data_IF_972938679547
#
_entry.id   IF_972938679547
#
_cell.length_a   1.000
_cell.length_b   1.000
_cell.length_c   1.000
_cell.angle_alpha   90.00
_cell.angle_beta   90.00
_cell.angle_gamma   90.00
#
_symmetry.space_group_name_H-M   'P 1'
#
loop_
_entity.id
_entity.type
_entity.pdbx_description
1 polymer ?
#
# COMPACT_ATOMS: atom_id res chain seq x y z
N UNK A 1 -22.05 6.15 -11.28
CA UNK A 1 -20.43 6.89 -10.24
C UNK A 1 -20.09 8.25 -11.40
N UNK A 2 -19.89 9.30 -10.77
CA UNK A 2 -19.34 10.34 -11.62
C UNK A 2 -17.84 10.11 -11.74
N UNK A 3 -16.73 10.22 -12.47
CA UNK A 3 -15.23 9.69 -11.75
C UNK A 3 -14.46 11.37 -11.68
N UNK A 4 -15.11 12.05 -10.76
CA UNK A 4 -14.50 13.21 -10.01
C UNK A 4 -14.95 13.16 -8.74
N UNK A 5 -14.60 13.76 -7.66
CA UNK A 5 -14.48 13.83 -6.18
C UNK A 5 -16.03 14.87 -5.94
N UNK A 6 -16.29 14.77 -4.80
CA UNK A 6 -17.41 15.42 -4.28
C UNK A 6 -16.76 17.03 -3.11
N UNK A 7 -17.50 17.43 -2.93
CA UNK A 7 -16.83 18.94 -2.39
C UNK A 7 -16.55 18.39 -0.95
N UNK A 8 -16.43 17.45 -0.20
CA UNK A 8 -16.24 17.03 1.14
C UNK A 8 -15.00 16.01 0.63
N UNK A 9 -14.55 15.27 -0.38
CA UNK A 9 -13.38 14.38 -0.60
C UNK A 9 -12.77 15.54 -1.42
N UNK A 10 -12.78 16.65 -2.02
CA UNK A 10 -11.88 17.59 -2.35
C UNK A 10 -11.39 18.68 -0.97
N UNK A 11 -12.21 18.98 -0.13
CA UNK A 11 -11.83 19.10 1.15
C UNK A 11 -10.99 18.78 1.69
N UNK A 12 -11.21 17.11 1.86
CA UNK A 12 -10.15 16.21 2.30
C UNK A 12 -9.16 15.75 1.76
N UNK A 13 -8.75 16.21 0.29
CA UNK A 13 -7.84 16.37 -0.28
C UNK A 13 -6.49 17.22 -0.44
N UNK A 14 -7.38 18.52 -0.59
CA UNK A 14 -6.95 19.79 -0.04
C UNK A 14 -6.26 20.38 1.47
N UNK A 15 -7.03 19.26 2.87
CA UNK A 15 -6.51 19.12 3.78
C UNK A 15 -4.90 18.24 4.20
N UNK A 16 -5.21 16.84 3.45
CA UNK A 16 -4.07 16.24 3.35
C UNK A 16 -2.92 16.36 2.32
N UNK A 17 -3.13 16.89 1.43
CA UNK A 17 -2.21 18.35 0.46
C UNK A 17 -1.16 19.05 1.08
N UNK A 18 -1.63 19.79 2.00
CA UNK A 18 -1.08 20.96 2.76
C UNK A 18 -0.62 20.08 3.99
N UNK A 19 -0.95 19.04 4.81
CA UNK A 19 -0.71 18.77 5.59
C UNK A 19 0.66 17.25 5.45
N UNK A 20 0.50 16.61 4.49
CA UNK A 20 1.86 15.95 3.59
C UNK A 20 2.76 16.64 3.37
N UNK A 21 2.56 17.60 2.56
CA UNK A 21 3.68 18.38 2.14
C UNK A 21 4.69 19.25 3.02
N UNK A 22 4.18 19.54 4.14
CA UNK A 22 4.43 20.19 5.66
C UNK A 22 5.28 19.68 6.07
N UNK A 23 4.91 18.65 7.11
CA UNK A 23 5.24 17.82 7.87
C UNK A 23 5.61 16.56 7.11
N UNK A 24 5.74 15.72 5.98
CA UNK A 24 6.42 14.94 5.49
C UNK A 24 6.84 14.93 3.80
N UNK A 25 7.81 16.29 3.84
CA UNK A 25 8.19 16.28 2.19
C UNK A 25 9.28 15.00 1.84
N UNK A 26 9.42 15.02 0.49
CA UNK A 26 10.72 14.11 0.14
C UNK A 26 12.45 14.78 1.19
N UNK A 27 12.37 15.57 1.68
CA UNK A 27 13.57 15.81 2.28
C UNK A 27 13.15 15.40 3.97
N UNK A 28 11.69 14.39 4.74
CA UNK A 28 12.04 13.89 5.15
C UNK A 28 12.21 12.57 5.52
N UNK A 29 11.91 12.13 4.57
CA UNK A 29 12.06 10.74 4.15
C UNK A 29 13.90 10.58 3.47
N UNK A 30 14.60 11.24 3.33
CA UNK A 30 15.71 11.77 2.98
C UNK A 30 16.79 11.42 4.39
N UNK A 31 16.32 12.33 5.41
CA UNK A 31 16.43 12.61 6.10
C UNK A 31 16.06 11.13 7.44
N UNK A 32 15.30 10.11 7.01
CA UNK A 32 15.23 8.87 8.08
C UNK A 32 16.32 7.58 6.93
N UNK A 33 16.35 8.04 5.95
CA UNK A 33 17.58 7.00 5.04
C UNK A 33 19.27 7.21 5.39
N UNK A 34 19.32 8.71 5.37
CA UNK A 34 20.59 9.24 5.50
C UNK A 34 21.17 8.88 7.03
N UNK A 35 19.93 9.17 8.11
CA UNK A 35 20.34 8.24 9.65
C UNK A 35 20.32 6.92 9.99
N UNK A 36 19.86 6.12 8.76
CA UNK A 36 19.55 4.77 9.13
C UNK A 36 18.64 4.31 9.65
N UNK A 37 17.46 5.04 9.65
CA UNK A 37 16.39 5.12 10.83
C UNK A 37 15.92 3.76 10.98
N UNK A 38 15.94 3.07 12.04
CA UNK A 38 15.50 1.33 12.66
C UNK A 38 14.22 1.53 12.42
N UNK A 39 13.32 2.23 12.43
CA UNK A 39 12.05 2.10 12.29
C UNK A 39 11.23 2.09 10.75
N UNK A 40 12.38 3.34 10.29
CA UNK A 40 12.15 3.66 8.54
C UNK A 40 10.65 4.38 8.04
N UNK A 41 10.35 5.05 9.65
CA UNK A 41 9.14 5.90 9.32
C UNK A 41 8.82 6.84 10.50
N UNK A 42 8.63 8.18 10.81
CA UNK A 42 8.60 9.02 12.55
C UNK A 42 6.90 8.47 12.82
N UNK A 43 7.69 8.13 14.19
CA UNK A 43 6.24 7.58 14.77
C UNK A 43 5.47 8.98 15.38
N UNK A 44 5.83 10.26 15.71
CA UNK A 44 5.61 11.39 15.74
C UNK A 44 4.52 11.39 14.77
N UNK A 45 4.77 11.50 13.64
CA UNK A 45 4.64 11.80 12.16
C UNK A 45 2.99 10.90 11.85
N UNK A 46 3.33 9.75 12.66
CA UNK A 46 2.47 8.84 12.74
C UNK A 46 1.02 8.71 13.47
N UNK A 47 1.97 9.29 14.71
CA UNK A 47 0.49 10.13 15.67
C UNK A 47 -0.22 11.28 15.14
N UNK A 48 0.37 12.11 14.87
CA UNK A 48 -0.13 13.72 14.00
C UNK A 48 -0.97 13.26 12.72
N UNK A 49 -0.96 11.96 11.89
CA UNK A 49 -2.14 11.11 11.13
C UNK A 49 -2.72 10.86 11.62
N UNK A 50 -2.96 10.26 12.91
CA UNK A 50 -3.99 9.59 14.08
C UNK A 50 -4.69 11.64 14.31
N UNK A 51 -4.24 12.34 14.95
CA UNK A 51 -5.10 13.60 15.16
C UNK A 51 -5.49 14.34 14.25
N UNK A 52 -5.04 13.85 12.99
CA UNK A 52 -6.17 14.32 11.92
C UNK A 52 -7.13 13.04 11.50
N UNK A 53 -7.40 12.37 12.21
CA UNK A 53 -8.44 11.31 11.65
C UNK A 53 -8.17 10.61 10.28
N UNK A 54 -6.93 10.41 10.18
CA UNK A 54 -6.86 9.62 8.91
C UNK A 54 -6.44 7.60 9.19
N UNK A 55 -6.09 7.76 9.91
CA UNK A 55 -6.29 6.10 11.10
C UNK A 55 -7.34 5.39 10.69
N UNK A 56 -8.26 6.31 11.20
CA UNK A 56 -9.84 5.71 10.80
C UNK A 56 -10.85 6.04 10.22
N UNK A 57 -10.26 6.67 8.83
CA UNK A 57 -11.20 6.66 7.81
C UNK A 57 -11.89 5.46 7.08
N UNK A 58 -11.37 4.27 7.66
CA UNK A 58 -12.10 2.96 6.75
C UNK A 58 -12.75 2.77 8.35
N UNK A 59 -12.88 2.42 9.34
CA UNK A 59 -13.08 2.02 10.91
C UNK A 59 -14.65 3.24 11.10
N UNK A 60 -15.43 2.50 10.96
CA UNK A 60 -16.71 2.57 11.73
C UNK A 60 -16.91 3.84 12.75
N UNK A 61 -18.23 4.33 12.53
CA UNK A 61 -18.58 5.37 13.16
C UNK A 61 -18.52 4.99 14.71
N UNK A 62 -19.10 4.11 15.02
CA UNK A 62 -19.66 3.20 16.30
C UNK A 62 -18.31 2.46 16.67
N UNK A 63 -17.50 1.68 16.11
CA UNK A 63 -16.01 1.85 16.41
C UNK A 63 -15.07 2.80 16.92
N UNK A 64 -15.53 4.37 16.56
CA UNK A 64 -14.72 5.39 16.84
C UNK A 64 -13.94 6.08 15.74
N UNK A 65 -14.00 5.30 14.52
CA UNK A 65 -13.83 5.43 13.80
C UNK A 65 -14.50 7.21 12.51
N UNK A 66 -14.32 7.81 11.12
CA UNK A 66 -15.15 8.24 10.87
C UNK A 66 -16.07 7.55 9.51
N UNK A 67 -16.19 6.36 9.68
CA UNK A 67 -16.87 5.46 8.46
C UNK A 67 -16.71 6.09 6.79
N UNK A 68 -15.97 6.61 6.67
CA UNK A 68 -15.40 6.91 5.34
C UNK A 68 -15.08 5.63 3.90
N UNK A 69 -14.72 5.90 3.25
CA UNK A 69 -14.35 5.27 2.04
C UNK A 69 -13.30 4.83 1.48
N UNK A 70 -13.06 3.91 0.27
CA UNK A 70 -11.95 3.91 0.07
C UNK A 70 -11.31 4.68 -0.96
N UNK A 71 -12.12 5.83 -1.00
CA UNK A 71 -11.88 6.98 -2.09
C UNK A 71 -11.27 8.00 -1.20
N UNK A 72 -11.57 7.91 -0.19
CA UNK A 72 -11.24 8.90 0.88
C UNK A 72 -9.96 8.74 1.52
N UNK A 73 -10.07 7.13 1.45
CA UNK A 73 -8.45 6.59 2.21
C UNK A 73 -7.38 6.87 1.01
N UNK A 74 -7.65 6.63 -0.13
CA UNK A 74 -7.51 6.93 -1.38
C UNK A 74 -6.51 7.91 -1.72
N UNK A 75 -7.50 9.49 -1.25
CA UNK A 75 -7.07 10.92 -1.23
C UNK A 75 -6.16 10.88 -0.73
N UNK A 76 -5.90 10.09 0.98
CA UNK A 76 -4.76 10.35 1.96
C UNK A 76 -3.46 9.54 1.35
N UNK A 77 -3.77 8.34 0.57
CA UNK A 77 -2.61 7.45 0.12
C UNK A 77 -1.88 8.61 -1.31
N UNK A 78 -2.36 9.15 -2.24
CA UNK A 78 -1.99 10.02 -3.46
C UNK A 78 -1.30 10.80 -2.75
N UNK A 79 -1.60 11.48 -1.16
CA UNK A 79 -0.48 13.04 -1.11
C UNK A 79 0.58 12.36 -0.04
N UNK A 80 0.43 11.10 -0.01
CA UNK A 80 1.71 10.01 1.23
C UNK A 80 2.14 9.51 -0.22
N UNK A 81 1.96 9.03 -1.69
CA UNK A 81 3.06 8.92 -2.63
C UNK A 81 3.67 10.13 -3.30
N UNK A 82 2.42 11.30 -3.46
CA UNK A 82 3.39 12.46 -3.88
C UNK A 82 4.59 12.71 -3.23
N UNK A 83 4.75 13.00 -1.92
CA UNK A 83 5.32 13.75 -1.23
C UNK A 83 6.82 12.48 -0.82
N UNK A 84 6.47 11.19 -1.22
CA UNK A 84 7.46 9.70 -1.04
C UNK A 84 7.66 9.85 0.53
N UNK A 85 5.89 9.96 1.24
CA UNK A 85 6.28 10.18 2.84
C UNK A 85 6.58 8.19 3.70
N UNK A 86 6.90 8.24 4.03
CA UNK A 86 7.37 6.87 4.64
C UNK A 86 6.38 7.06 5.92
N UNK A 87 5.19 5.66 5.57
CA UNK A 87 4.22 5.24 6.67
C UNK A 87 3.61 4.19 7.05
N UNK A 88 3.17 3.98 7.75
CA UNK A 88 2.65 2.31 8.06
C UNK A 88 1.09 2.67 7.48
N UNK A 89 0.49 3.52 6.96
CA UNK A 89 -0.95 4.21 6.85
C UNK A 89 -1.45 3.22 5.93
N UNK A 90 -0.71 2.46 4.58
CA UNK A 90 -1.50 1.41 3.54
C UNK A 90 -1.93 0.22 4.59
N UNK A 91 -1.19 -0.29 4.86
CA UNK A 91 -0.56 -1.55 5.79
C UNK A 91 -1.90 -1.63 6.99
N UNK A 92 -1.61 -0.40 7.64
CA UNK A 92 -2.41 -0.01 9.39
C UNK A 92 -3.70 0.24 9.05
N UNK A 93 -4.05 1.74 8.46
CA UNK A 93 -4.91 1.86 8.60
C UNK A 93 -5.94 1.36 7.15
N UNK A 94 -5.45 1.36 6.17
CA UNK A 94 -6.41 0.50 5.18
C UNK A 94 -6.30 -1.10 5.01
N UNK A 95 -5.51 -1.36 4.83
CA UNK A 95 -5.29 -3.18 4.59
C UNK A 95 -5.94 -3.99 5.66
N UNK A 96 -4.96 -3.70 7.03
CA UNK A 96 -5.83 -4.22 8.25
C UNK A 96 -6.87 -3.84 9.16
N UNK A 97 -7.57 -2.91 8.95
CA UNK A 97 -8.66 -2.56 9.08
C UNK A 97 -9.48 -3.29 8.34
N UNK A 98 -9.50 -3.62 7.29
CA UNK A 98 -10.64 -4.10 6.02
C UNK A 98 -10.15 -5.67 7.01
N UNK A 99 -9.41 -6.19 6.86
CA UNK A 99 -9.04 -7.84 7.95
C UNK A 99 -9.52 -7.95 8.87
N UNK A 100 -9.70 -6.90 9.75
CA UNK A 100 -10.11 -7.10 11.18
C UNK A 100 -11.84 -6.84 10.81
N UNK A 101 -12.33 -5.85 10.46
CA UNK A 101 -13.71 -5.51 10.15
C UNK A 101 -14.36 -6.72 10.65
N UNK A 102 -15.69 -6.37 11.39
CA UNK A 102 -17.03 -7.82 11.90
C UNK A 102 -16.15 -8.72 12.17
N UNK A 103 -14.52 -8.76 12.91
CA UNK A 103 -14.18 -9.90 14.08
C UNK A 103 -13.97 -9.54 15.36
N UNK A 104 -13.68 -10.22 16.00
CA UNK A 104 -13.81 -10.01 17.55
C UNK A 104 -12.55 -9.13 17.81
N UNK A 105 -11.59 -9.37 17.03
CA UNK A 105 -10.64 -8.97 17.01
C UNK A 105 -9.94 -7.26 16.39
N UNK A 106 -11.28 -6.53 15.98
CA UNK A 106 -11.60 -5.11 15.91
C UNK A 106 -11.65 -4.64 17.35
N UNK A 107 -12.36 -4.81 17.82
CA UNK A 107 -12.39 -4.60 19.19
C UNK A 107 -10.80 -3.81 20.28
N UNK A 108 -10.34 -5.52 20.14
CA UNK A 108 -8.87 -5.43 20.61
C UNK A 108 -7.86 -3.99 19.89
N UNK A 109 -8.37 -4.18 18.53
CA UNK A 109 -6.52 -3.20 17.96
C UNK A 109 -7.46 -1.87 17.28
N UNK A 110 -8.55 -1.60 16.94
CA UNK A 110 -9.04 0.01 16.02
C UNK A 110 -8.36 0.71 17.39
N UNK A 111 -9.10 0.97 18.86
CA UNK A 111 -8.39 2.11 19.80
C UNK A 111 -6.87 2.06 19.26
N UNK A 112 -5.97 0.97 19.49
CA UNK A 112 -4.49 1.55 18.79
C UNK A 112 -4.21 2.08 17.52
N UNK A 113 -5.10 1.77 16.91
CA UNK A 113 -5.05 2.44 15.21
C UNK A 113 -4.90 3.54 15.51
N UNK A 114 -6.15 3.79 15.91
CA UNK A 114 -7.24 5.14 16.08
C UNK A 114 -6.17 6.01 16.81
N UNK A 115 -5.56 5.45 17.96
CA UNK A 115 -4.45 6.34 18.67
C UNK A 115 -3.11 6.84 17.51
N UNK A 116 -3.17 6.05 16.70
CA UNK A 116 -1.73 6.08 16.17
C UNK A 116 -0.51 5.32 17.15
N UNK A 117 -0.80 4.24 18.03
CA UNK A 117 0.13 3.55 18.75
C UNK A 117 0.17 2.14 18.23
N UNK A 118 -0.78 1.50 17.85
CA UNK A 118 -0.61 0.13 16.62
C UNK A 118 -0.17 0.17 15.34
N UNK A 119 0.60 -0.31 15.47
CA UNK A 119 1.58 -0.94 13.62
C UNK A 119 0.90 -2.24 13.52
N UNK A 120 0.06 -2.52 12.22
CA UNK A 120 -0.19 -3.50 11.72
C UNK A 120 0.85 -3.98 10.36
N UNK A 121 1.36 -4.92 10.19
CA UNK A 121 2.08 -5.88 9.12
C UNK A 121 1.31 -6.87 8.69
N UNK A 122 1.25 -6.96 7.67
CA UNK A 122 0.79 -7.86 6.81
C UNK A 122 1.60 -9.34 6.24
N UNK A 123 1.40 -10.31 6.92
CA UNK A 123 2.23 -11.30 6.78
C UNK A 123 1.37 -12.59 5.70
N UNK A 124 1.22 -12.21 4.62
CA UNK A 124 0.78 -12.53 3.08
C UNK A 124 1.66 -13.34 2.39
N UNK A 125 2.77 -12.85 1.91
CA UNK A 125 3.46 -13.68 0.87
C UNK A 125 4.68 -14.46 1.34
N UNK A 126 4.86 -15.57 0.66
CA UNK A 126 5.64 -16.57 1.09
C UNK A 126 6.92 -16.97 0.04
N UNK A 127 6.54 -16.17 -1.30
CA UNK A 127 7.75 -16.35 -2.08
C UNK A 127 8.60 -14.77 -2.74
N UNK A 128 8.86 -14.59 -3.75
CA UNK A 128 9.38 -13.52 -3.49
C UNK A 128 8.74 -12.56 -5.32
N UNK A 129 7.75 -12.95 -5.58
CA UNK A 129 6.57 -12.52 -5.92
C UNK A 129 4.79 -12.86 -5.29
N UNK A 130 4.19 -11.96 -5.43
CA UNK A 130 2.87 -12.46 -5.03
C UNK A 130 2.47 -13.23 -5.77
N UNK A 131 1.59 -14.03 -4.83
CA UNK A 131 0.52 -15.44 -5.16
C UNK A 131 -0.65 -15.80 -4.56
N UNK A 132 -1.76 -15.81 -5.11
CA UNK A 132 -3.36 -16.07 -4.43
C UNK A 132 -3.25 -17.47 -3.51
N UNK A 133 -1.97 -17.87 -3.41
CA UNK A 133 -1.67 -19.26 -2.69
C UNK A 133 -1.28 -19.05 -1.33
N UNK A 134 -1.70 -20.13 -0.55
CA UNK A 134 -0.91 -19.74 0.82
C UNK A 134 -0.73 -21.15 1.11
N UNK A 135 0.43 -21.43 1.42
CA UNK A 135 1.29 -22.89 2.00
C UNK A 135 1.58 -22.69 3.33
N UNK A 136 1.85 -21.80 4.03
CA UNK A 136 1.98 -21.57 5.85
C UNK A 136 0.63 -22.90 6.07
N UNK A 137 1.28 -23.06 7.36
CA UNK A 137 0.78 -24.03 8.17
C UNK A 137 -0.02 -23.98 9.46
N UNK A 138 -0.85 -24.15 9.95
CA UNK A 138 -1.35 -23.62 11.21
C UNK A 138 -1.77 -24.95 11.86
N UNK A 139 -1.45 -25.83 12.35
CA UNK A 139 -2.06 -27.03 12.64
C UNK A 139 -2.94 -26.90 14.04
N UNK A 140 -3.56 -27.62 14.60
CA UNK A 140 -4.36 -27.46 16.26
C UNK A 140 -3.42 -27.70 16.74
N UNK A 141 -3.13 -26.81 17.69
CA UNK A 141 -2.94 -27.58 19.22
C UNK A 141 -2.90 -27.03 20.75
N UNK A 142 -3.44 -27.87 21.18
CA UNK A 142 -4.30 -27.70 22.48
C UNK A 142 -5.60 -26.67 22.19
N UNK A 143 -6.23 -25.54 22.66
CA UNK A 143 -7.25 -25.01 22.86
C UNK A 143 -7.13 -24.08 21.08
N UNK A 144 -5.75 -24.07 21.06
CA UNK A 144 -5.38 -22.82 19.80
C UNK A 144 -4.54 -23.70 18.30
N UNK A 145 -4.02 -22.42 17.53
CA UNK A 145 -3.20 -23.27 16.71
C UNK A 145 -1.59 -23.33 17.25
N UNK A 146 -0.86 -23.89 16.42
CA UNK A 146 0.61 -23.76 15.75
C UNK A 146 0.99 -23.19 14.58
N UNK A 147 1.81 -22.05 14.65
CA UNK A 147 1.98 -21.79 13.16
C UNK A 147 3.20 -21.72 12.23
N UNK A 148 3.91 -22.52 11.78
CA UNK A 148 4.77 -22.44 10.96
C UNK A 148 5.49 -22.29 9.69
N UNK A 149 6.01 -22.11 9.14
CA UNK A 149 6.63 -21.43 7.90
C UNK A 149 7.67 -20.18 7.92
N UNK A 150 7.37 -19.63 6.27
CA UNK A 150 8.11 -17.98 6.32
C UNK A 150 7.05 -17.29 5.54
N UNK A 151 7.11 -16.23 6.06
CA UNK A 151 6.29 -15.10 5.37
C UNK A 151 7.66 -14.00 4.95
N UNK A 152 7.54 -13.40 3.13
CA UNK A 152 8.42 -12.55 3.43
C UNK A 152 7.94 -10.59 2.25
N UNK A 153 8.50 -10.30 2.29
CA UNK A 153 8.28 -8.66 2.13
C UNK A 153 7.22 -7.92 3.09
N UNK A 154 7.33 -8.60 4.45
CA UNK A 154 6.05 -8.40 5.83
C UNK A 154 6.27 -6.61 5.80
N UNK A 155 6.26 -5.47 5.06
CA UNK A 155 6.59 -4.66 5.23
C UNK A 155 6.07 -3.80 6.74
N UNK A 156 7.20 -3.28 7.53
CA UNK A 156 7.20 -2.82 8.78
C UNK A 156 7.33 -4.08 9.85
N UNK A 157 7.00 -5.36 9.36
CA UNK A 157 6.95 -6.73 10.08
C UNK A 157 8.06 -6.72 11.42
N UNK A 158 8.98 -5.71 11.04
CA UNK A 158 10.21 -5.67 12.37
C UNK A 158 9.90 -4.87 13.34
N UNK A 159 8.88 -4.41 13.05
CA UNK A 159 8.48 -3.48 14.69
C UNK A 159 6.84 -3.34 14.63
N UNK A 160 6.17 -4.02 14.00
CA UNK A 160 4.61 -4.01 14.08
C UNK A 160 3.93 -4.78 15.40
N UNK A 161 3.21 -3.86 16.18
CA UNK A 161 2.41 -4.63 17.35
C UNK A 161 1.26 -5.97 17.15
N UNK A 162 0.74 -5.90 15.82
CA UNK A 162 -0.21 -6.66 14.97
C UNK A 162 0.42 -7.37 13.89
N UNK A 163 0.91 -8.81 13.90
CA UNK A 163 0.54 -9.09 12.44
C UNK A 163 -0.51 -9.95 11.84
N UNK A 164 -0.91 -9.55 11.00
CA UNK A 164 -1.90 -10.50 10.12
C UNK A 164 -1.56 -11.04 9.10
N UNK A 165 -1.75 -12.59 9.57
CA UNK A 165 -0.75 -13.82 9.34
C UNK A 165 -2.08 -14.73 8.61
N UNK A 166 -2.22 -15.11 7.42
CA UNK A 166 -2.66 -15.70 6.25
C UNK A 166 -1.91 -17.49 6.63
N UNK A 167 -2.39 -18.36 6.98
CA UNK A 167 -2.53 -19.58 7.17
C UNK A 167 -3.15 -20.81 6.89
N UNK A 168 -2.85 -22.18 6.74
CA UNK A 168 -3.64 -23.19 5.90
C UNK A 168 -3.80 -24.20 7.09
N UNK A 169 -5.44 -23.77 7.49
CA UNK A 169 -5.85 -24.53 8.54
C UNK A 169 -6.25 -26.02 7.69
N UNK A 170 -6.38 -26.06 6.36
CA UNK A 170 -7.11 -27.25 5.87
C UNK A 170 -6.91 -27.51 4.57
N UNK A 171 -6.67 -28.37 3.54
CA UNK A 171 -6.17 -28.45 2.40
C UNK A 171 -4.95 -28.44 1.86
N UNK A 172 -5.28 -28.04 0.37
CA UNK A 172 -4.08 -27.44 -0.45
C UNK A 172 -3.79 -26.06 -0.27
N UNK A 173 -2.13 -25.81 -0.52
CA UNK A 173 -2.01 -24.40 -1.04
C UNK A 173 -2.79 -23.54 -2.06
N UNK A 174 -3.32 -24.04 -2.85
CA UNK A 174 -4.10 -23.76 -4.03
C UNK A 174 -5.32 -24.02 -4.06
N UNK A 175 -6.15 -24.23 -2.95
CA UNK A 175 -7.45 -24.31 -2.14
C UNK A 175 -8.23 -23.00 -1.89
N UNK A 176 -9.13 -22.85 -2.24
CA UNK A 176 -9.92 -21.42 -2.11
C UNK A 176 -10.33 -21.64 -0.47
N UNK A 177 -10.72 -22.43 -0.37
CA UNK A 177 -10.98 -22.98 1.64
C UNK A 177 -10.14 -23.45 2.48
N UNK A 178 -9.96 -23.38 3.85
CA UNK A 178 -8.98 -23.97 4.61
C UNK A 178 -7.68 -22.95 4.78
N UNK A 179 -8.01 -21.51 4.05
CA UNK A 179 -7.09 -20.68 4.82
C UNK A 179 -8.16 -20.16 6.13
N UNK A 180 -7.03 -19.80 7.32
CA UNK A 180 -7.74 -19.59 8.08
C UNK A 180 -6.42 -17.37 8.66
N UNK A 181 -7.23 -16.91 8.71
CA UNK A 181 -6.30 -15.06 9.51
C UNK A 181 -6.07 -15.75 11.17
N UNK A 182 -4.82 -15.24 11.28
CA UNK A 182 -4.58 -14.64 12.33
C UNK A 182 -4.05 -13.43 12.75
N UNK A 183 -4.16 -12.61 14.13
CA UNK A 183 -3.76 -11.55 14.75
C UNK A 183 -2.43 -11.95 15.53
N UNK A 184 -1.33 -11.93 15.32
CA UNK A 184 -0.08 -12.39 15.64
C UNK A 184 0.42 -11.25 16.37
N UNK A 185 0.52 -10.99 17.96
CA UNK A 185 1.30 -10.12 18.58
C UNK A 185 2.44 -10.13 18.57
N UNK A 186 3.27 -8.94 18.59
CA UNK A 186 4.70 -9.18 18.54
C UNK A 186 5.56 -9.44 19.89
N UNK A 187 6.50 -10.59 19.62
CA UNK A 187 7.30 -10.93 20.42
C UNK A 187 6.62 -12.59 20.86
N UNK A 188 5.85 -12.81 19.85
CA UNK A 188 4.94 -14.30 19.98
C UNK A 188 6.38 -14.99 20.35
N UNK A 189 6.50 -15.88 21.12
CA UNK A 189 7.53 -17.03 21.22
C UNK A 189 7.90 -17.95 19.95
N UNK A 190 9.02 -18.01 19.82
CA UNK A 190 9.22 -18.57 18.22
C UNK A 190 9.33 -18.05 16.87
N UNK A 191 8.39 -16.41 17.05
CA UNK A 191 8.28 -15.61 15.81
C UNK A 191 9.84 -14.90 15.80
N UNK A 192 10.70 -14.71 14.29
CA UNK A 192 11.41 -13.91 14.29
C UNK A 192 11.46 -13.49 13.15
N UNK A 193 12.05 -11.95 13.21
CA UNK A 193 12.01 -11.21 12.09
C UNK A 193 13.40 -10.30 11.71
N UNK A 194 13.50 -10.64 10.48
CA UNK A 194 14.90 -10.30 9.96
C UNK A 194 14.21 -8.90 9.23
N UNK A 195 15.03 -7.84 9.35
CA UNK A 195 14.60 -6.86 8.91
C UNK A 195 15.48 -6.57 7.47
N UNK A 196 14.94 -5.94 6.07
CA UNK A 196 15.48 -5.73 4.45
C UNK A 196 15.39 -4.52 4.57
N UNK A 197 15.97 -3.56 3.77
CA UNK A 197 15.56 -2.10 3.61
C UNK A 197 15.79 -2.44 1.85
N UNK A 198 14.59 -2.26 1.38
CA UNK A 198 14.33 -2.30 0.23
C UNK A 198 14.70 -1.17 -0.94
N UNK A 199 14.33 -1.11 -2.12
CA UNK A 199 15.02 -0.23 -2.95
C UNK A 199 14.92 1.33 -3.19
N UNK A 200 13.21 1.76 -2.18
CA UNK A 200 12.94 2.53 -1.48
C UNK A 200 13.65 3.01 -0.69
N UNK A 201 14.63 2.34 0.21
CA UNK A 201 14.59 2.76 1.32
C UNK A 201 13.42 2.44 2.39
N UNK A 202 12.68 1.79 2.33
CA UNK A 202 11.74 1.20 3.37
C UNK A 202 11.78 -0.01 3.85
N UNK A 203 11.85 -0.51 4.69
CA UNK A 203 12.01 -1.60 5.36
C UNK A 203 10.96 -2.74 5.59
N UNK A 204 10.99 -3.70 5.01
CA UNK A 204 10.45 -5.16 5.16
C UNK A 204 11.31 -6.20 6.01
N UNK A 205 10.10 -6.83 6.51
CA UNK A 205 10.62 -8.13 6.98
C UNK A 205 10.89 -9.57 6.21
N UNK A 206 11.60 -10.26 6.64
CA UNK A 206 11.30 -11.97 6.53
C UNK A 206 11.03 -12.30 8.34
N UNK A 207 9.66 -12.82 8.05
CA UNK A 207 9.51 -13.92 9.22
C UNK A 207 9.16 -14.80 9.18
N UNK A 208 9.33 -15.40 10.16
CA UNK A 208 9.95 -17.42 10.22
C UNK A 208 9.23 -17.33 11.91
N UNK A 209 8.64 -18.32 11.81
CA UNK A 209 7.44 -18.45 12.36
C UNK A 209 7.90 -20.42 12.49
N UNK A 210 8.20 -20.65 13.81
CA UNK A 210 9.30 -21.89 14.73
C UNK A 210 8.00 -22.28 15.76
N UNK A 211 6.82 -22.84 15.43
CA UNK A 211 5.84 -23.59 16.18
C UNK A 211 5.86 -22.16 16.63
N UNK A 212 4.90 -20.99 16.42
CA UNK A 212 4.11 -20.07 17.44
C UNK A 212 2.68 -20.58 17.53
N UNK A 213 2.58 -20.73 18.75
CA UNK A 213 1.46 -21.06 20.08
C UNK A 213 0.50 -19.55 19.84
N UNK A 214 -0.66 -19.68 19.06
CA UNK A 214 -1.59 -18.56 19.28
C UNK A 214 -3.34 -19.25 19.48
N UNK A 215 -3.67 -18.76 20.75
CA UNK A 215 -4.93 -18.97 21.33
C UNK A 215 -5.87 -18.94 19.90
N UNK A 216 -7.11 -19.46 20.26
CA UNK A 216 -8.22 -19.46 19.48
C UNK A 216 -9.05 -17.76 19.57
N UNK A 217 -8.43 -17.27 19.90
CA UNK A 217 -9.29 -15.96 20.07
C UNK A 217 -8.30 -14.98 19.38
N UNK A 218 -7.56 -15.55 18.55
CA UNK A 218 -6.29 -15.02 18.10
C UNK A 218 -6.80 -15.14 16.26
N UNK A 219 -7.71 -16.20 16.09
CA UNK A 219 -8.63 -15.92 14.56
C UNK A 219 -9.11 -14.68 14.02
N UNK A 220 -8.98 -14.25 12.81
CA UNK A 220 -9.82 -13.03 12.62
C UNK A 220 -10.50 -13.56 11.62
N UNK A 221 -12.25 -13.82 12.37
CA UNK A 221 -13.37 -14.27 11.39
C UNK A 221 -13.48 -15.83 12.09
N UNK A 222 -13.66 -17.05 11.39
CA UNK A 222 -13.84 -18.22 11.31
C UNK A 222 -12.95 -19.44 11.13
N UNK A 223 -12.69 -20.32 11.81
CA UNK A 223 -11.37 -21.40 11.47
C UNK A 223 -11.79 -21.57 10.11
N UNK A 224 -10.67 -21.92 8.71
CA UNK A 224 -10.72 -22.47 7.32
C UNK A 224 -11.72 -21.51 6.34
N UNK A 225 -12.30 -20.54 7.06
CA UNK A 225 -13.11 -19.19 6.21
C UNK A 225 -12.46 -18.21 6.24
N UNK A 226 -11.06 -17.62 5.95
CA UNK A 226 -10.24 -16.62 6.38
C UNK A 226 -10.05 -16.40 4.38
N UNK A 227 -10.43 -16.82 3.71
CA UNK A 227 -10.56 -16.50 2.50
C UNK A 227 -11.23 -14.79 2.31
N UNK A 228 -12.75 -14.70 2.93
CA UNK A 228 -13.54 -13.52 2.94
C UNK A 228 -12.32 -12.15 3.46
N UNK A 229 -11.98 -12.60 4.57
CA UNK A 229 -11.00 -11.26 5.54
C UNK A 229 -9.82 -11.18 4.59
N UNK A 230 -9.33 -11.75 4.12
CA UNK A 230 -8.43 -11.71 3.10
C UNK A 230 -8.35 -11.39 1.66
N UNK A 231 -9.58 -11.57 1.58
CA UNK A 231 -10.03 -10.65 -0.08
C UNK A 231 -9.96 -9.48 0.25
N UNK A 232 -11.32 -8.99 1.20
CA UNK A 232 -11.15 -7.74 2.20
C UNK A 232 -9.65 -6.59 1.90
N UNK A 233 -9.01 -7.41 2.55
CA UNK A 233 -7.32 -6.89 2.98
C UNK A 233 -6.88 -6.77 1.75
N UNK A 234 -6.85 -8.02 0.95
CA UNK A 234 -6.31 -7.89 -0.98
C UNK A 234 -6.59 -7.02 -1.64
N UNK A 235 -8.10 -6.39 -1.73
CA UNK A 235 -8.81 -5.41 -2.08
C UNK A 235 -8.12 -3.73 -1.76
N UNK A 236 -8.41 -3.76 -0.52
CA UNK A 236 -7.94 -2.46 -0.15
C UNK A 236 -6.59 -2.18 -0.25
N UNK A 237 -5.60 -3.39 0.35
CA UNK A 237 -4.05 -3.15 0.21
C UNK A 237 -3.94 -3.04 -1.36
N UNK A 238 -4.34 -3.34 -2.62
CA UNK A 238 -4.06 -3.21 -4.14
C UNK A 238 -4.60 -2.01 -4.34
N UNK A 239 -5.92 -1.30 -4.03
CA UNK A 239 -6.36 0.14 -4.12
C UNK A 239 -5.88 1.15 -3.96
N UNK A 240 -5.26 0.67 -2.24
CA UNK A 240 -4.56 1.70 -2.16
C UNK A 240 -3.37 2.01 -2.18
N UNK A 241 -2.44 0.97 -2.65
CA UNK A 241 -1.48 1.12 -3.32
C UNK A 241 -1.28 1.46 -5.03
N UNK A 242 -2.39 1.34 -5.84
CA UNK A 242 -3.28 1.83 -6.79
C UNK A 242 -2.85 3.20 -6.23
N UNK A 243 -3.48 4.12 -5.61
CA UNK A 243 -3.51 5.38 -5.01
C UNK A 243 -2.34 5.98 -4.58
N UNK A 244 -1.36 5.24 -3.84
CA UNK A 244 -0.05 5.68 -3.52
C UNK A 244 0.61 5.95 -5.18
N UNK A 245 0.72 5.06 -5.79
CA UNK A 245 1.41 5.00 -7.30
C UNK A 245 0.93 6.30 -8.34
N UNK A 246 -0.47 6.82 -8.01
CA UNK A 246 -0.57 8.03 -8.62
C UNK A 246 -0.21 8.96 -8.13
N UNK A 247 0.15 9.45 -6.43
CA UNK A 247 1.02 10.07 -6.02
C UNK A 247 2.37 10.26 -6.31
N UNK A 248 2.80 8.85 -6.37
CA UNK A 248 4.49 8.89 -6.97
C UNK A 248 4.32 9.25 -8.59
N UNK A 249 3.19 8.86 -9.40
CA UNK A 249 3.80 9.01 -10.58
C UNK A 249 3.45 11.04 -10.96
N UNK A 250 2.62 11.54 -9.96
CA UNK A 250 1.75 12.29 -10.34
C UNK A 250 3.19 13.51 -9.34
N UNK A 251 3.86 12.58 -8.50
CA UNK A 251 4.79 13.82 -8.44
C UNK A 251 6.25 13.74 -8.88
N UNK A 252 6.92 13.06 -9.61
CA UNK A 252 7.46 12.54 -10.50
C UNK A 252 7.60 13.66 -11.90
N UNK A 253 5.90 13.15 -12.47
CA UNK A 253 5.66 14.41 -12.93
C UNK A 253 5.66 16.27 -12.55
N UNK A 254 5.28 16.47 -12.10
CA UNK A 254 5.50 17.59 -11.46
C UNK A 254 7.09 18.19 -11.51
N UNK A 255 7.82 17.53 -10.37
CA UNK A 255 9.09 17.57 -10.42
C UNK A 255 9.58 18.08 -12.10
N UNK A 256 9.45 16.86 -12.70
CA UNK A 256 9.65 16.74 -14.28
C UNK A 256 8.92 18.18 -15.33
N UNK A 257 8.05 18.51 -15.08
CA UNK A 257 7.26 19.78 -15.82
C UNK A 257 8.17 21.22 -15.10
N UNK A 258 8.60 21.17 -14.00
CA UNK A 258 8.65 22.13 -13.47
C UNK A 258 10.51 22.36 -14.11
N UNK A 259 11.51 20.79 -14.23
CA UNK A 259 12.64 21.20 -14.38
C UNK A 259 12.58 21.56 -15.98
N UNK A 260 11.68 20.60 -16.90
CA UNK A 260 11.29 21.41 -18.35
C UNK A 260 11.44 23.22 -18.05
N UNK A 261 10.63 23.62 -17.40
CA UNK A 261 10.29 24.89 -17.63
C UNK A 261 11.32 25.78 -17.23
N UNK A 262 12.67 25.33 -16.03
CA UNK A 262 13.19 25.92 -15.87
C UNK A 262 14.92 26.16 -16.00
N UNK A 263 15.57 24.43 -17.12
CA UNK A 263 16.48 24.01 -17.11
C UNK A 263 16.72 24.68 -18.95
N UNK A 264 17.70 25.51 -19.02
CA UNK A 264 18.26 26.36 -20.47
C UNK A 264 19.30 25.27 -20.70
N UNK A 265 18.94 25.10 -21.69
CA UNK A 265 20.45 24.58 -22.89
C UNK A 265 20.00 25.18 -24.42
N UNK A 266 21.24 24.75 -25.30
CA UNK A 266 21.24 25.75 -26.35
C UNK A 266 20.56 27.12 -26.84
N UNK A 267 20.70 27.82 -25.58
CA UNK A 267 20.31 29.35 -25.65
C UNK A 267 18.31 29.43 -25.18
N UNK A 268 17.67 28.17 -24.93
CA UNK A 268 16.58 28.18 -24.48
C UNK A 268 16.14 27.19 -23.41
N UNK A 269 15.21 27.47 -22.72
CA UNK A 269 14.19 26.42 -22.20
C UNK A 269 13.85 25.51 -22.87
N UNK A 270 14.45 24.32 -22.31
CA UNK A 270 13.91 22.68 -22.74
C UNK A 270 12.43 22.44 -23.18
N UNK A 271 11.91 22.76 -22.26
CA UNK A 271 10.24 22.82 -22.72
C UNK A 271 10.20 23.58 -23.42
N UNK A 272 10.94 23.99 -24.06
CA UNK A 272 10.28 24.74 -25.66
C UNK A 272 10.60 23.95 -26.53
N UNK A 273 11.17 22.34 -26.53
CA UNK A 273 11.24 21.61 -27.50
C UNK A 273 10.08 20.61 -27.59
N UNK A 274 9.15 20.69 -28.64
CA UNK A 274 8.14 20.00 -28.96
C UNK A 274 8.72 18.16 -28.98
N UNK A 275 9.70 17.81 -28.89
CA UNK A 275 9.87 16.55 -28.39
C UNK A 275 9.79 15.98 -27.10
N UNK A 276 10.03 16.98 -25.74
CA UNK A 276 9.75 16.73 -24.45
C UNK A 276 8.25 17.39 -23.94
N UNK A 277 7.81 18.22 -24.81
CA UNK A 277 6.28 18.56 -24.48
C UNK A 277 5.36 17.40 -25.08
N UNK A 278 6.10 16.61 -26.19
CA UNK A 278 4.96 15.78 -26.68
C UNK A 278 4.85 14.14 -25.54
N UNK A 279 5.63 14.08 -25.26
CA UNK A 279 5.99 12.79 -24.08
C UNK A 279 5.88 13.79 -22.53
N UNK A 280 5.49 14.93 -22.21
CA UNK A 280 4.84 15.28 -21.24
C UNK A 280 3.60 15.09 -21.02
N UNK A 281 2.85 15.62 -22.16
CA UNK A 281 1.55 15.47 -22.76
C UNK A 281 1.02 13.96 -22.61
N UNK A 282 1.63 12.85 -23.12
CA UNK A 282 1.24 11.30 -23.42
C UNK A 282 1.50 11.04 -21.93
N UNK A 283 2.25 11.54 -20.79
CA UNK A 283 2.91 10.98 -19.53
C UNK A 283 1.41 11.78 -19.06
N UNK A 284 1.21 12.88 -18.90
CA UNK A 284 -0.36 13.49 -18.00
C UNK A 284 -1.54 12.54 -18.79
N UNK A 285 -1.69 12.39 -20.29
CA UNK A 285 -2.84 11.21 -20.44
C UNK A 285 -2.74 9.80 -19.79
N UNK A 286 -1.59 9.62 -20.03
CA UNK A 286 -1.38 7.75 -19.70
C UNK A 286 -1.87 7.96 -17.58
N UNK A 287 -1.43 8.97 -17.09
CA UNK A 287 -2.07 8.58 -15.56
C UNK A 287 -2.90 9.24 -14.90
N UNK A 288 -3.91 10.17 -16.07
CA UNK A 288 -5.13 10.66 -15.93
C UNK A 288 -5.95 9.59 -16.26
N UNK A 289 -5.79 8.59 -17.15
CA UNK A 289 -6.49 7.51 -17.66
C UNK A 289 -6.36 6.33 -16.48
N UNK A 290 -5.30 6.53 -15.90
CA UNK A 290 -5.29 5.69 -14.78
C UNK A 290 -5.49 5.88 -12.99
N UNK A 291 -5.84 7.39 -12.91
CA UNK A 291 -6.27 8.08 -11.97
C UNK A 291 -7.82 7.87 -12.28
N UNK A 292 -8.43 8.07 -13.50
CA UNK A 292 -10.02 7.35 -13.13
C UNK A 292 -10.72 5.73 -13.44
N UNK A 293 -9.55 5.40 -13.80
CA UNK A 293 -8.93 3.54 -12.77
C UNK A 293 -9.27 3.25 -11.64
N UNK A 294 -8.56 4.09 -11.03
CA UNK A 294 -8.09 3.88 -9.41
C UNK A 294 -9.73 4.44 -8.63
N UNK A 295 -10.14 5.68 -9.44
CA UNK A 295 -11.27 6.02 -8.93
C UNK A 295 -12.79 5.13 -8.92
N UNK A 296 -12.47 4.28 -9.84
CA UNK A 296 -13.77 3.32 -10.42
C UNK A 296 -13.54 2.69 -9.36
N UNK A 297 -12.38 1.98 -9.42
CA UNK A 297 -12.25 1.05 -8.26
C UNK A 297 -12.51 1.32 -7.09
N UNK A 298 -11.99 2.15 -6.37
CA UNK A 298 -12.23 2.45 -5.21
C UNK A 298 -14.26 3.26 -4.80
N UNK A 299 -14.39 3.64 -6.13
CA UNK A 299 -16.28 3.62 -5.77
C UNK A 299 -17.32 2.09 -5.84
N UNK A 300 -16.57 1.56 -6.71
CA UNK A 300 -17.33 -0.03 -7.09
C UNK A 300 -16.79 -0.71 -5.74
N UNK A 301 -15.83 -0.77 -4.55
CA UNK A 301 -15.29 -1.53 -3.35
C UNK A 301 -16.45 -0.85 -2.66
N UNK A 302 -16.83 0.56 -2.34
CA UNK A 302 -17.79 1.40 -1.28
C UNK A 302 -18.90 1.24 -1.53
N UNK A 303 -19.05 1.02 -3.30
CA UNK A 303 -20.91 0.38 -2.99
C UNK A 303 -20.86 -1.28 -2.75
N UNK A 304 -20.03 -1.79 -2.58
CA UNK A 304 -19.87 -3.62 -2.26
C UNK A 304 -20.48 -4.12 -3.62
N UNK A 305 -19.62 -3.70 -4.64
CA UNK A 305 -20.74 -3.80 -6.25
C UNK A 305 -19.20 -4.88 -6.28
N UNK A 306 -20.30 -6.00 -7.31
CA UNK A 306 -19.77 -7.18 -7.78
C UNK A 306 -18.49 -6.99 -8.90
N UNK A 307 -18.48 -5.84 -9.29
CA UNK A 307 -17.53 -5.85 -10.46
C UNK A 307 -15.91 -4.82 -9.48
N UNK A 308 -16.38 -5.01 -8.18
CA UNK A 308 -14.89 -4.37 -7.48
C UNK A 308 -13.81 -4.80 -7.93
N UNK A 309 -13.94 -6.51 -7.77
CA UNK A 309 -12.37 -6.79 -7.87
C UNK A 309 -12.08 -7.14 -9.43
N UNK A 310 -12.75 -7.21 -10.42
CA UNK A 310 -12.10 -6.51 -11.54
C UNK A 310 -11.85 -5.41 -11.88
N UNK A 311 -11.95 -4.40 -11.39
CA UNK A 311 -12.00 -2.60 -11.51
C UNK A 311 -10.47 -2.59 -10.64
N UNK A 312 -10.38 -3.23 -9.57
CA UNK A 312 -9.21 -3.35 -8.37
C UNK A 312 -8.11 -3.72 -9.43
N UNK A 313 -8.49 -4.67 -10.00
CA UNK A 313 -7.31 -5.69 -10.87
C UNK A 313 -6.62 -4.93 -12.21
N UNK A 314 -7.82 -4.09 -13.05
CA UNK A 314 -7.55 -2.79 -13.93
C UNK A 314 -6.58 -1.89 -13.48
N UNK A 315 -7.49 -0.84 -12.26
CA UNK A 315 -6.54 0.01 -11.28
C UNK A 315 -5.16 -0.39 -10.71
N UNK A 316 -4.50 -1.83 -10.15
CA UNK A 316 -3.32 -1.94 -10.10
C UNK A 316 -2.62 -2.26 -11.06
N UNK A 317 -3.05 -3.02 -12.29
CA UNK A 317 -2.38 -2.90 -13.33
C UNK A 317 -2.17 -1.61 -14.25
N UNK A 318 -3.35 -0.64 -14.60
CA UNK A 318 -2.67 0.82 -15.36
C UNK A 318 -1.86 1.34 -14.66
N UNK A 319 -2.35 1.38 -13.50
CA UNK A 319 -0.93 2.60 -12.28
C UNK A 319 0.36 1.85 -12.43
N UNK A 320 0.59 0.96 -12.20
CA UNK A 320 1.73 0.08 -11.85
C UNK A 320 2.64 0.32 -13.66
N UNK A 321 1.62 0.21 -14.63
CA UNK A 321 2.48 0.86 -15.97
C UNK A 321 2.57 2.08 -16.13
N UNK A 322 1.24 3.32 -15.91
CA UNK A 322 1.69 4.53 -16.30
C UNK A 322 2.78 5.24 -15.29
N UNK A 323 2.16 4.24 -13.81
CA UNK A 323 3.69 5.53 -13.08
C UNK A 323 4.87 5.01 -13.29
N UNK A 324 5.07 3.44 -13.50
CA UNK A 324 6.41 2.88 -14.29
C UNK A 324 7.03 3.85 -15.64
N UNK A 325 6.47 4.14 -16.18
CA UNK A 325 6.38 5.12 -17.56
C UNK A 325 6.84 6.53 -17.21
N UNK A 326 6.17 7.43 -16.41
CA UNK A 326 5.99 8.95 -15.52
C UNK A 326 7.44 8.64 -15.13
N UNK A 327 8.05 7.89 -14.05
CA UNK A 327 9.19 7.88 -13.86
C UNK A 327 10.25 8.14 -14.29
N UNK A 328 10.03 6.68 -15.46
CA UNK A 328 11.47 6.44 -16.32
C UNK A 328 11.71 7.54 -17.31
N UNK A 329 10.38 8.24 -17.73
CA UNK A 329 10.63 9.24 -18.38
C UNK A 329 10.85 10.69 -17.68
N UNK A 330 10.86 10.77 -16.40
CA UNK A 330 10.79 11.74 -15.42
C UNK A 330 12.46 11.33 -15.53
N UNK A 331 12.89 10.41 -15.41
CA UNK A 331 14.78 10.63 -14.88
C UNK A 331 15.43 10.87 -16.50
N UNK A 332 14.68 10.24 -17.77
CA UNK A 332 15.10 10.54 -19.03
C UNK A 332 15.17 12.13 -19.23
N UNK A 333 14.06 12.87 -18.97
CA UNK A 333 13.80 14.05 -19.46
C UNK A 333 14.73 15.31 -18.47
N UNK A 334 15.33 14.31 -17.39
CA UNK A 334 16.17 15.00 -16.56
C UNK A 334 17.43 15.28 -16.78
N UNK A 335 17.86 14.27 -17.51
CA UNK A 335 19.29 13.68 -18.46
C UNK A 335 20.22 13.11 -17.22
N UNK A 336 21.23 13.44 -16.85
CA UNK A 336 22.81 13.18 -16.11
C UNK A 336 22.59 13.52 -14.43
N UNK A 337 21.54 14.58 -14.35
CA UNK A 337 20.77 14.72 -12.66
C UNK A 337 19.92 14.00 -12.32
N UNK A 338 19.19 13.30 -13.22
CA UNK A 338 18.17 12.42 -12.85
C UNK A 338 18.94 11.29 -12.43
N UNK A 339 19.79 10.74 -12.76
CA UNK A 339 20.15 9.65 -12.64
C UNK A 339 21.43 10.08 -10.97
N UNK A 340 21.41 10.97 -10.69
CA UNK A 340 22.21 11.20 -9.19
C UNK A 340 21.38 11.33 -8.07
N UNK A 341 21.98 11.20 -6.53
CA UNK A 341 20.87 11.06 -5.31
C UNK A 341 20.74 12.46 -4.75
N UNK A 342 21.78 13.51 -5.69
CA UNK A 342 21.49 14.66 -5.39
C UNK A 342 19.91 15.58 -5.76
N UNK A 343 19.51 14.58 -6.81
CA UNK A 343 17.71 15.05 -7.56
C UNK A 343 17.11 13.79 -6.93
N UNK A 344 15.97 14.20 -6.54
CA UNK A 344 14.87 13.34 -5.95
C UNK A 344 13.77 12.46 -6.90
N UNK A 345 14.03 13.10 -8.36
CA UNK A 345 13.09 11.50 -9.13
C UNK A 345 13.79 10.34 -9.47
N UNK A 346 14.69 10.11 -9.13
CA UNK A 346 15.99 9.22 -8.61
C UNK A 346 14.55 7.85 -7.35
N UNK A 347 14.29 8.86 -6.49
CA UNK A 347 13.49 8.05 -5.30
C UNK A 347 11.83 7.54 -5.50
N UNK A 348 11.67 8.67 -6.45
CA UNK A 348 9.89 8.22 -7.35
C UNK A 348 10.05 7.10 -8.11
N UNK A 349 11.03 7.06 -8.46
CA UNK A 349 11.64 5.44 -9.43
C UNK A 349 11.66 3.88 -8.48
N UNK A 350 12.45 5.02 -7.75
CA UNK A 350 12.77 3.38 -6.31
C UNK A 350 11.22 3.20 -5.81
N UNK A 351 10.84 4.27 -5.62
CA UNK A 351 9.31 3.99 -5.09
C UNK A 351 8.39 3.69 -5.69
N UNK A 352 8.07 3.84 -7.05
CA UNK A 352 7.57 3.14 -7.92
C UNK A 352 7.62 1.66 -8.38
N UNK A 353 8.69 1.13 -8.08
CA UNK A 353 9.34 -0.30 -8.37
C UNK A 353 8.68 -1.12 -6.85
N UNK A 354 9.11 -0.85 -5.65
CA UNK A 354 8.51 -1.54 -4.62
C UNK A 354 7.21 -1.63 -4.79
N UNK A 355 6.07 -0.61 -4.94
CA UNK A 355 4.52 -0.48 -4.76
C UNK A 355 4.14 -1.12 -5.79
N UNK A 356 5.08 -0.99 -7.35
CA UNK A 356 4.59 -2.50 -8.26
C UNK A 356 4.40 -3.42 -8.10
N UNK A 357 5.26 -3.92 -7.41
CA UNK A 357 5.60 -5.36 -6.99
C UNK A 357 4.43 -5.65 -5.52
N UNK A 358 3.61 -4.94 -5.12
CA UNK A 358 3.59 -4.93 -3.56
C UNK A 358 1.95 -5.40 -4.49
N UNK A 359 0.95 -6.55 -3.45
CA UNK A 359 0.01 -7.36 -4.09
C UNK A 359 -0.08 -7.47 -5.15
N UNK A 360 0.97 -8.09 -6.59
CA UNK A 360 0.68 -8.44 -7.34
C UNK A 360 1.12 -7.28 -8.54
N UNK A 361 2.24 -7.79 -9.12
CA UNK A 361 2.75 -6.65 -10.25
C UNK A 361 1.52 -6.56 -11.50
N UNK A 362 1.57 -5.41 -12.72
CA UNK A 362 0.79 -5.99 -13.90
C UNK A 362 0.34 -7.01 -14.48
N UNK A 363 1.24 -7.74 -14.72
CA UNK A 363 0.86 -9.29 -15.41
C UNK A 363 0.56 -10.22 -14.12
N UNK A 364 0.28 -10.30 -13.36
CA UNK A 364 -0.58 -10.98 -12.43
C UNK A 364 -1.92 -10.31 -12.21
N UNK A 365 -2.20 -9.01 -12.16
CA UNK A 365 -3.21 -8.56 -12.02
C UNK A 365 -3.97 -8.89 -13.82
N UNK A 366 -2.71 -8.66 -15.21
CA UNK A 366 -3.43 -8.92 -15.92
C UNK A 366 -3.92 -10.58 -16.54
N UNK A 367 -3.13 -11.77 -15.90
CA UNK A 367 -3.44 -12.48 -16.07
C UNK A 367 -4.89 -13.41 -14.86
N UNK A 368 -5.03 -12.37 -14.03
CA UNK A 368 -5.73 -12.79 -12.56
C UNK A 368 -7.48 -12.44 -13.36
N UNK A 369 -7.44 -11.22 -14.61
CA UNK A 369 -8.21 -10.66 -15.71
C UNK A 369 -8.46 -11.70 -16.18
N UNK A 370 -7.60 -12.03 -17.30
CA UNK A 370 -7.57 -13.11 -18.34
C UNK A 370 -8.69 -14.55 -17.76
N UNK A 371 -8.06 -15.36 -16.94
CA UNK A 371 -8.57 -15.76 -16.23
C UNK A 371 -10.49 -16.44 -15.51
N UNK A 372 -10.23 -15.00 -15.16
CA UNK A 372 -12.11 -14.09 -15.06
C UNK A 372 -12.65 -14.24 -15.80
N UNK A 373 -12.19 -13.88 -16.76
CA UNK A 373 -12.64 -14.21 -18.17
C UNK A 373 -12.74 -15.18 -19.00
N UNK A 374 -11.86 -16.17 -18.51
CA UNK A 374 -12.34 -17.97 -19.11
C UNK A 374 -11.48 -18.19 -19.99
N UNK A 375 -10.19 -17.42 -19.99
CA UNK A 375 -9.25 -17.58 -21.04
C UNK A 375 -7.99 -18.36 -19.98
#
# INVERSE_FOLDING_TARGET
MPLYLNDEQTMLRDTARDFVAEHAPVSHMRKLRDANDAAGFSRDLWKSFAEMGFTGILIGEEEGGLGLGHVDAGIVLEEIGRNLSPSPFLATAVAAVEALKGSAQAGRWFPGILAGETIAALAIDEGAKHRDTVAMKAERSGNGFRLSGKKQFVTHGHIADLIIVAARTAGAADDANGITLFAVDKGAAGLTAEAERLADSSIAARLEFDGVEVDADAVIGEVDAGRDPLDRLLRAGRTGASAELLGVGGGAMDLTVSYLKERKQFGVTIGSFQALQHRAAHLYSEMEVARAAVLKAQQLLDAGDAGADAAVSVAKAMTALATTLSVQEGVQMHGGIGMTDEYDIGFYMKRARVLAEMFGDANFHADRLARAAGY
#
